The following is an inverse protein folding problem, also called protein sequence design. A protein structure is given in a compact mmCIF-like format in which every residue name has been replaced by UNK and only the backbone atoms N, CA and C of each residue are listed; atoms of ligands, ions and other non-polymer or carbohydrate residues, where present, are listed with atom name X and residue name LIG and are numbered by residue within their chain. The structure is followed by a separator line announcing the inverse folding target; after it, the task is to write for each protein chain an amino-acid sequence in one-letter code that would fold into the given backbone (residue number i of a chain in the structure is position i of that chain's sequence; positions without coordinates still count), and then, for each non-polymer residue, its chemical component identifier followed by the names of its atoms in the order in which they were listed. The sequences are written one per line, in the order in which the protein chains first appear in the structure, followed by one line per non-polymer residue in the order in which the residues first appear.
data_IF_939280559197
#
_entry.id   IF_939280559197
#
_cell.length_a   1.000
_cell.length_b   1.000
_cell.length_c   1.000
_cell.angle_alpha   90.00
_cell.angle_beta   90.00
_cell.angle_gamma   90.00
#
_symmetry.space_group_name_H-M   'P 1'
#
loop_
_entity.id
_entity.type
_entity.pdbx_description
1 polymer ?
#
# COMPACT_ATOMS: atom_id res chain seq x y z
N UNK A 1 14.46 -22.64 65.68
CA UNK A 1 12.75 -23.11 65.06
C UNK A 1 11.88 -22.04 64.94
N UNK A 2 10.73 -22.06 64.29
CA UNK A 2 9.84 -20.72 64.05
C UNK A 2 9.91 -20.18 62.99
N UNK A 3 9.72 -20.17 61.76
CA UNK A 3 9.90 -19.37 60.77
C UNK A 3 8.39 -18.99 60.61
N UNK A 4 8.25 -17.40 61.13
CA UNK A 4 6.23 -16.44 60.56
C UNK A 4 6.63 -15.83 59.36
N UNK A 5 7.39 -16.39 58.18
CA UNK A 5 7.42 -16.24 56.92
C UNK A 5 6.30 -16.77 56.03
N UNK A 6 5.32 -17.40 56.51
CA UNK A 6 4.36 -17.96 55.32
C UNK A 6 2.94 -17.64 55.22
N UNK A 7 2.72 -16.78 56.21
CA UNK A 7 1.63 -16.40 55.89
C UNK A 7 1.23 -14.77 55.03
N UNK A 8 2.50 -13.97 54.90
CA UNK A 8 2.33 -12.82 54.19
C UNK A 8 2.33 -12.80 52.68
N UNK A 9 2.32 -13.76 51.89
CA UNK A 9 2.57 -13.79 50.32
C UNK A 9 1.64 -14.44 49.50
N UNK A 10 0.40 -15.01 50.71
CA UNK A 10 -1.30 -14.97 49.98
C UNK A 10 -1.97 -13.99 49.73
N UNK A 11 -1.76 -12.55 49.92
CA UNK A 11 -2.20 -11.62 50.11
C UNK A 11 -2.61 -10.86 48.75
N UNK A 12 -1.52 -10.90 48.21
CA UNK A 12 -1.21 -10.13 46.55
C UNK A 12 -1.83 -10.68 45.40
N UNK A 13 -2.60 -11.55 44.91
CA UNK A 13 -3.15 -12.19 43.95
C UNK A 13 -4.73 -12.19 43.58
N UNK A 14 -5.42 -11.29 44.62
CA UNK A 14 -6.83 -11.31 44.00
C UNK A 14 -7.41 -9.99 43.68
N UNK A 15 -6.61 -8.75 43.35
CA UNK A 15 -6.90 -7.67 42.57
C UNK A 15 -6.64 -7.35 41.07
N UNK A 16 -6.27 -8.15 40.33
CA UNK A 16 -5.64 -8.04 38.94
C UNK A 16 -6.69 -8.68 37.80
N UNK A 17 -7.50 -9.27 38.41
CA UNK A 17 -8.58 -9.48 37.37
C UNK A 17 -9.84 -8.73 36.76
N UNK A 18 -10.01 -7.94 37.10
CA UNK A 18 -10.76 -7.21 36.25
C UNK A 18 -10.10 -5.64 35.50
N UNK A 19 -9.09 -5.66 34.71
CA UNK A 19 -8.64 -5.02 33.35
C UNK A 19 -8.19 -5.63 32.53
N UNK A 20 -9.25 -6.26 31.34
CA UNK A 20 -9.19 -6.69 29.86
C UNK A 20 -9.14 -5.26 29.46
N UNK A 21 -7.79 -5.45 29.30
CA UNK A 21 -7.23 -4.08 28.82
C UNK A 21 -7.98 -4.13 27.07
N UNK A 22 -8.86 -3.23 26.84
CA UNK A 22 -9.40 -3.07 25.77
C UNK A 22 -8.70 -2.44 24.69
N UNK A 23 -7.07 -2.61 24.31
CA UNK A 23 -6.16 -2.28 23.55
C UNK A 23 -6.61 -1.92 22.22
N UNK A 24 -6.97 -0.94 22.48
CA UNK A 24 -7.43 0.34 21.01
C UNK A 24 -6.73 0.14 19.79
N UNK A 25 -7.42 -1.01 19.37
CA UNK A 25 -7.31 -1.38 17.81
C UNK A 25 -6.68 -0.42 16.49
N UNK A 26 -5.63 -0.87 16.24
CA UNK A 26 -5.01 -0.02 14.98
C UNK A 26 -6.17 0.50 14.44
N UNK A 27 -6.08 1.65 14.05
CA UNK A 27 -7.10 2.22 13.14
C UNK A 27 -6.92 1.41 11.55
N UNK A 28 -7.92 1.11 11.05
CA UNK A 28 -7.24 0.67 9.52
C UNK A 28 -7.33 1.71 8.61
N UNK A 29 -6.17 1.58 7.83
CA UNK A 29 -5.26 2.56 6.66
C UNK A 29 -6.82 3.60 6.12
N UNK A 30 -7.44 2.82 5.54
CA UNK A 30 -8.41 3.46 5.13
C UNK A 30 -9.28 4.34 5.84
N UNK A 31 -9.21 4.84 7.18
CA UNK A 31 -9.76 5.45 7.62
C UNK A 31 -8.64 6.86 8.20
N UNK A 32 -7.27 6.90 7.37
CA UNK A 32 -6.63 7.94 7.86
C UNK A 32 -7.01 8.99 6.76
N UNK A 33 -6.65 10.16 7.16
CA UNK A 33 -6.40 11.22 6.28
C UNK A 33 -5.84 11.11 5.07
N UNK A 34 -6.01 11.58 3.22
CA UNK A 34 -5.50 11.08 2.38
C UNK A 34 -4.75 12.71 2.45
N UNK A 35 -3.15 12.32 2.33
CA UNK A 35 -2.32 13.18 2.06
C UNK A 35 -1.60 13.82 0.90
N UNK A 36 -1.56 15.20 0.80
CA UNK A 36 -1.07 15.36 -1.24
C UNK A 36 0.65 15.80 -0.54
N UNK A 37 1.24 14.71 -1.69
CA UNK A 37 2.39 14.85 -1.68
C UNK A 37 2.87 15.94 -3.24
N UNK A 38 3.42 16.72 -3.07
CA UNK A 38 4.05 16.89 -4.31
C UNK A 38 5.35 16.25 -4.67
N UNK A 39 5.19 16.10 -6.13
CA UNK A 39 5.65 15.50 -6.83
C UNK A 39 7.09 15.55 -7.23
N UNK A 40 8.10 14.56 -7.45
CA UNK A 40 9.55 15.31 -7.39
C UNK A 40 9.94 16.19 -8.78
N UNK A 41 11.21 16.88 -8.97
CA UNK A 41 11.70 17.09 -10.17
C UNK A 41 12.02 16.41 -11.08
N UNK A 42 11.81 16.24 -12.09
CA UNK A 42 12.29 14.84 -13.54
C UNK A 42 13.04 15.79 -14.46
N UNK A 43 14.10 15.19 -15.12
CA UNK A 43 14.99 16.02 -15.89
C UNK A 43 14.26 15.70 -17.25
N UNK A 44 13.04 14.61 -17.48
CA UNK A 44 12.77 14.27 -18.67
C UNK A 44 10.74 14.69 -18.75
N UNK A 45 10.75 15.65 -19.39
CA UNK A 45 9.13 16.36 -19.08
C UNK A 45 8.30 15.83 -19.97
N UNK A 46 8.88 14.79 -20.93
CA UNK A 46 7.57 14.51 -22.79
C UNK A 46 7.23 13.27 -21.88
N UNK A 47 7.52 12.07 -21.60
CA UNK A 47 7.01 11.10 -21.04
C UNK A 47 6.08 11.06 -20.11
N UNK A 48 6.10 11.59 -19.15
CA UNK A 48 4.71 11.52 -18.03
C UNK A 48 3.57 12.13 -18.06
N UNK A 49 2.51 11.75 -18.44
CA UNK A 49 1.12 12.13 -18.82
C UNK A 49 0.95 12.74 -17.64
N UNK A 50 0.96 12.44 -16.34
CA UNK A 50 0.42 12.95 -15.26
C UNK A 50 1.10 13.18 -14.02
N UNK A 51 1.13 13.54 -12.47
CA UNK A 51 1.36 13.82 -11.38
C UNK A 51 1.77 12.87 -11.19
N UNK A 52 1.33 11.25 -11.32
CA UNK A 52 1.87 10.17 -10.97
C UNK A 52 2.99 9.47 -11.15
N UNK A 53 2.84 9.35 -12.46
CA UNK A 53 4.17 9.05 -13.87
C UNK A 53 5.63 9.79 -13.00
N UNK A 54 5.49 11.20 -12.54
CA UNK A 54 6.20 11.87 -12.17
C UNK A 54 7.71 10.77 -10.91
N UNK A 55 6.49 10.49 -10.28
CA UNK A 55 7.23 9.59 -8.74
C UNK A 55 8.21 7.75 -9.53
N UNK A 56 7.06 7.67 -10.79
CA UNK A 56 7.85 6.27 -10.83
C UNK A 56 9.21 7.04 -12.11
N UNK A 57 8.71 7.60 -12.79
CA UNK A 57 9.82 8.67 -13.46
C UNK A 57 11.39 8.57 -12.62
N UNK A 58 10.85 9.21 -11.28
CA UNK A 58 11.80 9.61 -10.78
C UNK A 58 12.80 8.35 -9.87
N UNK A 59 11.71 7.37 -9.92
CA UNK A 59 12.47 6.05 -9.04
C UNK A 59 12.94 5.39 -10.47
N UNK A 60 12.51 5.12 -11.28
CA UNK A 60 13.27 4.41 -12.73
C UNK A 60 14.93 5.31 -13.03
N UNK A 61 14.36 6.58 -12.99
CA UNK A 61 15.88 7.36 -13.19
C UNK A 61 16.70 7.08 -12.47
N UNK A 62 16.32 7.05 -11.08
CA UNK A 62 17.67 6.39 -9.72
C UNK A 62 17.90 5.43 -10.15
N UNK A 63 17.26 4.28 -10.97
CA UNK A 63 17.39 2.95 -11.03
C UNK A 63 18.04 2.80 -12.25
N UNK A 64 18.42 4.03 -13.23
CA UNK A 64 18.97 3.89 -14.58
C UNK A 64 18.39 3.35 -15.24
N UNK A 65 16.92 2.89 -14.93
CA UNK A 65 15.46 2.40 -16.36
C UNK A 65 15.20 3.66 -16.92
N UNK A 66 14.61 3.55 -18.26
CA UNK A 66 14.12 4.57 -19.03
C UNK A 66 12.69 3.65 -19.01
N UNK A 67 11.66 4.30 -19.30
CA UNK A 67 10.17 3.68 -19.60
C UNK A 67 10.55 2.69 -20.99
N UNK A 68 9.69 2.30 -20.82
CA UNK A 68 9.51 1.53 -22.05
C UNK A 68 8.58 1.62 -23.57
N UNK A 69 8.52 1.79 -24.69
CA UNK A 69 7.97 2.26 -25.72
C UNK A 69 6.50 2.57 -25.50
N UNK A 70 5.74 2.93 -26.18
CA UNK A 70 4.24 3.00 -26.14
C UNK A 70 3.82 1.93 -27.40
N UNK A 71 2.72 1.46 -26.91
CA UNK A 71 2.45 -0.65 -27.40
C UNK A 71 1.52 0.38 -28.87
N UNK A 72 2.03 -0.48 -29.92
CA UNK A 72 1.05 -0.27 -30.90
C UNK A 72 -0.63 -0.17 -31.09
N UNK A 73 -1.19 0.37 -31.23
CA UNK A 73 -2.55 0.54 -31.41
C UNK A 73 -3.27 -0.41 -31.56
N UNK A 74 -3.42 -1.96 -32.24
CA UNK A 74 -3.44 -3.18 -32.49
C UNK A 74 -3.02 -3.77 -30.86
N UNK A 75 -2.10 -3.32 -30.26
CA UNK A 75 -1.38 -3.99 -29.32
C UNK A 75 -2.85 -3.52 -27.96
N UNK A 76 -2.92 -1.93 -28.00
CA UNK A 76 -3.63 -1.34 -26.93
C UNK A 76 -4.96 -1.87 -27.05
N UNK A 77 -5.67 -1.76 -28.09
CA UNK A 77 -7.03 -2.20 -28.27
C UNK A 77 -7.00 -3.97 -28.26
N UNK A 78 -5.98 -4.44 -28.56
CA UNK A 78 -6.03 -5.89 -28.08
C UNK A 78 -6.33 -6.41 -26.44
N UNK A 79 -5.87 -5.45 -25.99
CA UNK A 79 -5.55 -5.32 -23.86
C UNK A 79 -6.77 -4.84 -24.03
N UNK A 80 -7.17 -3.88 -24.04
CA UNK A 80 -8.73 -3.29 -24.03
C UNK A 80 -9.68 -4.28 -24.20
N UNK A 81 -9.88 -5.01 -24.84
CA UNK A 81 -10.98 -5.99 -25.30
C UNK A 81 -11.05 -7.17 -24.45
N UNK A 82 -9.56 -7.57 -23.86
CA UNK A 82 -10.01 -8.77 -22.58
C UNK A 82 -9.93 -7.80 -21.64
N UNK A 83 -9.76 -7.04 -21.39
CA UNK A 83 -9.71 -5.96 -19.82
C UNK A 83 -11.19 -5.67 -20.11
N UNK A 84 -11.97 -5.35 -20.62
CA UNK A 84 -13.65 -4.86 -20.84
C UNK A 84 -14.73 -6.13 -20.95
N UNK A 85 -13.94 -6.90 -21.83
CA UNK A 85 -15.22 -8.11 -22.20
C UNK A 85 -14.67 -9.05 -22.29
N UNK A 86 -13.00 -9.54 -22.14
CA UNK A 86 -13.09 -10.77 -21.88
C UNK A 86 -12.61 -11.65 -23.03
N UNK A 87 -13.03 -10.86 -23.75
CA UNK A 87 -12.99 -12.04 -25.37
C UNK A 87 -12.00 -10.77 -26.26
N UNK A 88 -11.59 -11.26 -27.28
CA UNK A 88 -10.59 -10.82 -28.64
C UNK A 88 -11.38 -10.14 -29.57
N UNK A 89 -11.00 -8.41 -29.89
CA UNK A 89 -11.10 -7.91 -30.87
C UNK A 89 -11.65 -9.06 -32.07
N UNK A 90 -13.11 -8.68 -32.85
CA UNK A 90 -13.37 -9.16 -34.07
C UNK A 90 -12.20 -8.50 -34.99
N UNK A 91 -11.77 -9.09 -35.80
CA UNK A 91 -11.08 -9.17 -37.27
C UNK A 91 -11.45 -7.17 -37.76
N UNK A 92 -12.52 -6.86 -38.06
CA UNK A 92 -13.74 -5.99 -38.26
C UNK A 92 -13.14 -4.71 -37.45
N UNK A 93 -12.90 -5.03 -36.26
CA UNK A 93 -12.38 -3.81 -34.93
C UNK A 93 -10.99 -3.40 -34.79
N UNK A 94 -10.23 -4.50 -35.58
CA UNK A 94 -8.72 -4.14 -35.54
C UNK A 94 -8.56 -3.38 -36.98
#
# INVERSE_FOLDING_TARGET
MCRPFAILFVGLCLGSICAAEEAAKPKPWSFEPIRSHEPPAQANSVWPKGRIDRFLLADMEKAGLKPAPEADPRTLLRRLWFDLVGLPPTFEAV
#
